data_IF_135201051643
#
_entry.id   IF_135201051643
#
_cell.length_a   1.000
_cell.length_b   1.000
_cell.length_c   1.000
_cell.angle_alpha   90.00
_cell.angle_beta   90.00
_cell.angle_gamma   90.00
#
_symmetry.space_group_name_H-M   'P 1'
#
loop_
_entity.id
_entity.type
_entity.pdbx_description
1 polymer ?
#
# COMPACT_ATOMS: atom_id res chain seq x y z
N UNK A 1 21.36 -15.98 6.71
CA UNK A 1 21.53 -15.40 7.86
C UNK A 1 22.38 -14.42 8.56
N UNK A 2 22.14 -13.06 8.48
CA UNK A 2 23.24 -12.24 9.01
C UNK A 2 22.44 -11.80 10.46
N UNK A 3 23.25 -11.13 11.39
CA UNK A 3 22.55 -10.41 12.39
C UNK A 3 22.92 -9.03 12.27
N UNK A 4 22.26 -8.26 12.18
CA UNK A 4 22.50 -6.86 12.09
C UNK A 4 22.11 -6.08 13.47
N UNK A 5 23.32 -5.24 14.07
CA UNK A 5 21.95 -4.13 15.21
C UNK A 5 22.27 -3.23 14.58
N UNK A 6 20.66 -3.32 14.43
CA UNK A 6 19.68 -1.37 14.35
C UNK A 6 19.98 -0.86 15.42
N UNK A 7 20.38 0.11 15.63
CA UNK A 7 20.63 1.46 16.68
C UNK A 7 19.68 2.25 17.01
N UNK A 8 18.55 2.26 17.42
CA UNK A 8 17.67 3.81 17.48
C UNK A 8 17.26 4.26 18.57
N UNK A 9 17.33 5.14 18.52
CA UNK A 9 17.27 5.99 20.20
C UNK A 9 18.30 5.58 21.46
N UNK A 10 19.07 5.14 21.27
CA UNK A 10 20.29 4.80 22.26
C UNK A 10 20.04 3.33 22.40
N UNK A 11 18.50 2.65 21.91
CA UNK A 11 18.57 0.95 22.00
C UNK A 11 19.24 0.03 21.07
N UNK A 12 19.65 -0.63 21.33
CA UNK A 12 20.91 -1.57 20.44
C UNK A 12 18.94 -3.03 20.08
N UNK A 13 18.76 -3.06 18.89
CA UNK A 13 17.85 -4.39 18.47
C UNK A 13 18.59 -5.08 17.56
N UNK A 14 19.05 -6.21 17.93
CA UNK A 14 19.59 -7.32 16.80
C UNK A 14 18.60 -7.81 16.11
N UNK A 15 18.55 -7.54 14.34
CA UNK A 15 17.70 -8.09 13.86
C UNK A 15 18.32 -9.39 12.74
N UNK A 16 17.30 -10.56 12.84
CA UNK A 16 18.05 -11.95 11.81
C UNK A 16 17.53 -11.61 10.38
N UNK A 17 18.15 -11.46 9.91
CA UNK A 17 17.66 -11.70 8.24
C UNK A 17 18.63 -12.42 7.63
N UNK A 18 18.03 -12.89 6.28
CA UNK A 18 18.70 -13.50 5.41
C UNK A 18 20.10 -12.60 4.55
N UNK A 19 21.08 -13.73 4.33
CA UNK A 19 21.79 -12.48 3.50
C UNK A 19 21.91 -12.32 1.82
N UNK A 20 21.52 -12.94 1.56
CA UNK A 20 20.53 -12.49 0.30
C UNK A 20 19.63 -11.57 0.16
N UNK A 21 19.07 -11.00 1.44
CA UNK A 21 17.92 -10.23 1.30
C UNK A 21 18.38 -8.65 0.82
N UNK A 22 17.23 -8.14 0.08
CA UNK A 22 17.46 -6.36 0.06
C UNK A 22 17.54 -5.76 0.90
N UNK A 23 17.67 -4.36 0.91
CA UNK A 23 17.40 -3.38 2.12
C UNK A 23 16.19 -3.19 1.94
N UNK A 24 14.79 -3.58 1.54
CA UNK A 24 13.90 -3.23 1.43
C UNK A 24 13.30 -4.45 2.54
N UNK A 25 13.69 -5.73 2.64
CA UNK A 25 13.34 -6.98 3.25
C UNK A 25 14.25 -6.12 4.73
N UNK A 26 15.43 -6.03 4.98
CA UNK A 26 15.86 -5.45 6.16
C UNK A 26 15.00 -4.27 7.15
N UNK A 27 13.98 -3.37 5.97
CA UNK A 27 13.37 -2.33 6.66
C UNK A 27 12.17 -2.90 7.01
N UNK A 28 11.46 -3.65 5.90
CA UNK A 28 10.51 -4.47 6.66
C UNK A 28 10.91 -5.28 7.92
N UNK A 29 12.06 -5.76 7.99
CA UNK A 29 12.34 -6.62 9.59
C UNK A 29 12.48 -5.80 10.38
N UNK A 30 12.96 -4.47 10.12
CA UNK A 30 12.95 -3.56 11.21
C UNK A 30 11.91 -2.84 11.63
N UNK A 31 10.58 -2.71 10.90
CA UNK A 31 9.22 -2.54 11.04
C UNK A 31 8.92 -3.14 12.04
N UNK A 32 8.85 -4.60 12.21
CA UNK A 32 8.27 -5.35 13.15
C UNK A 32 9.41 -5.30 14.42
N UNK A 33 10.47 -5.31 14.11
CA UNK A 33 11.19 -5.34 15.55
C UNK A 33 11.17 -4.18 16.07
N UNK A 34 11.24 -2.87 15.25
CA UNK A 34 11.38 -1.29 15.98
C UNK A 34 10.27 -0.83 16.29
N UNK A 35 9.09 -0.70 15.34
CA UNK A 35 7.52 -0.47 14.86
C UNK A 35 7.84 1.20 14.49
N UNK A 36 9.15 1.42 13.49
CA UNK A 36 9.39 2.33 12.73
C UNK A 36 9.23 2.19 11.58
N UNK A 37 7.69 2.45 11.13
CA UNK A 37 7.36 2.19 9.55
C UNK A 37 8.76 2.56 8.18
N UNK A 38 8.78 1.63 7.51
CA UNK A 38 9.76 1.58 5.88
C UNK A 38 9.85 3.32 5.86
N UNK A 39 8.77 3.32 5.63
CA UNK A 39 9.21 5.12 4.70
C UNK A 39 9.70 6.10 5.71
N UNK A 40 9.48 5.91 7.40
CA UNK A 40 9.80 6.61 8.32
C UNK A 40 11.31 6.31 8.64
N UNK A 41 12.22 4.93 7.86
CA UNK A 41 13.43 4.65 8.34
C UNK A 41 14.35 5.34 7.67
N UNK A 42 15.36 5.82 8.01
CA UNK A 42 16.95 5.94 7.65
C UNK A 42 17.62 5.63 8.07
N UNK A 43 18.18 4.56 6.63
CA UNK A 43 19.91 3.77 7.30
C UNK A 43 20.79 4.18 7.25
N UNK A 44 22.04 4.29 8.04
CA UNK A 44 23.11 5.15 8.31
C UNK A 44 24.27 4.24 8.45
N UNK A 45 25.29 3.95 8.13
CA UNK A 45 26.43 3.09 8.94
C UNK A 45 27.18 4.21 9.78
N UNK A 46 27.36 3.38 11.33
CA UNK A 46 27.85 3.67 12.47
C UNK A 46 29.23 3.98 12.04
N UNK A 47 29.65 4.90 11.91
CA UNK A 47 30.83 5.49 11.88
C UNK A 47 31.78 4.57 13.17
N UNK A 48 32.76 3.31 12.46
CA UNK A 48 33.50 2.76 13.35
C UNK A 48 35.33 3.22 13.16
N UNK A 49 35.73 3.56 14.07
CA UNK A 49 37.60 3.98 14.02
C UNK A 49 37.65 2.82 13.67
N UNK A 50 38.73 2.13 12.75
CA UNK A 50 39.60 1.93 12.80
C UNK A 50 40.44 2.03 13.64
N UNK A 51 41.74 0.70 14.12
CA UNK A 51 43.36 1.55 14.82
C UNK A 51 43.84 2.28 13.51
N UNK A 52 43.87 2.35 11.96
CA UNK A 52 44.53 3.48 11.58
C UNK A 52 43.73 4.53 11.20
N UNK A 53 43.20 5.59 12.00
CA UNK A 53 42.71 6.86 11.55
C UNK A 53 41.90 7.00 10.79
N UNK A 54 41.30 5.83 9.64
CA UNK A 54 40.92 6.09 8.36
C UNK A 54 39.07 6.01 8.58
N UNK A 55 38.15 6.86 8.93
CA UNK A 55 36.68 6.62 8.76
C UNK A 55 36.38 5.50 7.35
N UNK A 56 35.77 4.21 7.83
CA UNK A 56 35.85 3.66 6.58
C UNK A 56 34.24 4.44 6.46
N UNK A 57 33.34 5.13 5.44
CA UNK A 57 32.10 5.49 5.11
C UNK A 57 31.46 5.31 6.36
N UNK A 58 31.56 6.30 6.90
CA UNK A 58 31.11 6.82 8.43
C UNK A 58 29.93 7.92 7.61
N UNK A 59 28.72 7.61 7.81
CA UNK A 59 27.58 8.45 7.37
C UNK A 59 26.89 8.16 6.10
N UNK A 60 27.70 7.05 5.02
CA UNK A 60 26.69 6.76 4.36
C UNK A 60 25.29 6.00 4.42
N UNK A 61 24.24 6.60 3.60
CA UNK A 61 22.79 6.65 4.00
C UNK A 61 22.51 5.73 2.91
N UNK A 62 21.69 4.67 3.20
CA UNK A 62 21.50 3.51 2.14
C UNK A 62 19.67 4.17 1.73
N UNK A 63 19.88 4.34 0.05
CA UNK A 63 18.91 5.04 -0.15
C UNK A 63 17.76 3.51 -0.93
N UNK A 64 18.81 2.89 -1.69
CA UNK A 64 18.34 2.13 -2.58
C UNK A 64 17.74 0.68 -2.42
N UNK A 65 16.04 0.48 -2.08
CA UNK A 65 15.58 -0.77 -1.45
C UNK A 65 15.72 -2.14 -2.17
N UNK A 66 16.43 -1.70 -4.13
CA UNK A 66 16.09 -2.70 -4.49
C UNK A 66 18.08 -3.37 -4.37
N UNK A 67 19.01 -2.65 -3.81
CA UNK A 67 20.41 -3.24 -3.52
C UNK A 67 20.40 -4.28 -2.35
N UNK A 68 20.74 -5.70 -2.91
CA UNK A 68 21.16 -6.45 -1.51
C UNK A 68 22.13 -5.81 -0.45
N UNK A 69 21.64 -6.74 1.21
CA UNK A 69 22.50 -6.59 1.72
C UNK A 69 24.02 -6.36 1.51
N UNK A 70 25.00 -7.37 0.74
CA UNK A 70 25.94 -7.22 0.15
C UNK A 70 26.27 -6.05 -0.24
N UNK A 71 25.90 -5.89 -1.65
CA UNK A 71 26.13 -4.57 -2.17
C UNK A 71 26.05 -3.34 -1.50
N UNK A 72 24.86 -3.40 -0.48
CA UNK A 72 25.20 -2.06 0.36
C UNK A 72 26.07 -2.09 1.52
N UNK A 73 26.85 -3.58 1.51
CA UNK A 73 27.94 -3.55 2.66
C UNK A 73 27.80 -4.10 3.91
N UNK A 74 26.36 -4.50 4.04
CA UNK A 74 26.16 -4.77 5.27
C UNK A 74 26.40 -6.32 5.60
N UNK A 75 27.25 -6.80 6.46
CA UNK A 75 27.45 -8.66 6.83
C UNK A 75 27.23 -8.49 8.41
N UNK A 76 27.26 -9.81 8.00
CA UNK A 76 27.31 -10.08 9.57
C UNK A 76 28.02 -9.66 11.07
N UNK A 77 26.73 -9.19 11.82
CA UNK A 77 27.26 -8.30 13.11
C UNK A 77 27.75 -6.88 12.89
N UNK A 78 27.02 -6.32 11.50
CA UNK A 78 27.42 -4.53 11.56
C UNK A 78 26.41 -4.16 12.43
N UNK A 79 27.27 -2.99 12.96
CA UNK A 79 26.65 -2.09 13.16
C UNK A 79 25.65 -0.61 12.49
N UNK A 80 24.58 -0.44 12.39
CA UNK A 80 23.99 0.60 11.70
C UNK A 80 22.79 1.44 12.64
N UNK A 81 22.81 2.83 12.27
CA UNK A 81 21.99 3.36 13.08
C UNK A 81 20.59 3.56 12.13
N UNK A 82 19.78 3.03 12.87
CA UNK A 82 18.21 3.52 12.41
C UNK A 82 17.44 4.61 12.61
N UNK A 83 17.51 5.91 11.71
CA UNK A 83 16.79 6.89 12.24
C UNK A 83 15.26 6.84 12.19
N UNK A 84 14.47 6.84 12.98
CA UNK A 84 13.47 7.25 12.15
C UNK A 84 12.31 6.97 13.50
N UNK A 85 11.14 7.67 13.25
CA UNK A 85 10.19 7.87 14.24
C UNK A 85 9.25 6.78 14.33
N UNK A 86 8.79 6.09 15.70
CA UNK A 86 7.89 5.01 15.96
C UNK A 86 6.20 6.13 14.88
N UNK A 87 5.70 4.90 14.12
CA UNK A 87 4.13 5.61 13.92
C UNK A 87 3.23 5.81 15.01
N UNK A 88 3.02 7.07 15.45
CA UNK A 88 2.00 7.21 16.44
C UNK A 88 0.69 6.55 16.05
N UNK A 89 0.44 6.53 17.40
CA UNK A 89 -1.00 5.44 17.60
C UNK A 89 -2.52 5.75 16.75
N UNK A 90 -2.14 7.71 16.94
CA UNK A 90 -2.81 8.43 15.75
C UNK A 90 -3.17 8.17 14.68
N UNK A 91 -1.64 8.14 13.59
CA UNK A 91 -1.07 7.89 12.43
C UNK A 91 -1.85 6.74 12.14
N UNK A 92 -1.59 5.55 12.68
CA UNK A 92 -1.86 4.49 12.65
C UNK A 92 -2.75 3.90 12.05
N UNK A 93 -4.06 4.76 13.47
CA UNK A 93 -5.37 4.46 13.45
C UNK A 93 -5.94 4.86 12.08
N UNK A 94 -5.48 6.51 11.93
CA UNK A 94 -5.76 6.66 10.40
C UNK A 94 -5.40 6.28 9.02
N UNK A 95 -4.51 5.54 8.93
CA UNK A 95 -3.53 4.94 8.39
C UNK A 95 -4.47 2.92 8.26
N UNK A 96 -4.84 3.09 9.10
CA UNK A 96 -5.86 1.60 8.97
C UNK A 96 -7.48 2.27 8.95
N UNK A 97 -7.66 3.22 8.62
CA UNK A 97 -8.93 3.54 8.41
C UNK A 97 -9.50 3.80 6.71
N UNK A 98 -8.25 4.34 6.52
CA UNK A 98 -8.32 4.73 4.72
C UNK A 98 -7.88 3.12 4.16
N UNK A 99 -7.33 2.36 4.60
CA UNK A 99 -7.14 0.86 4.11
C UNK A 99 -8.37 0.14 3.81
N UNK A 100 -8.75 0.18 5.45
CA UNK A 100 -9.76 -0.26 5.61
C UNK A 100 -11.49 -0.03 4.07
N UNK A 101 -11.36 1.24 4.25
CA UNK A 101 -11.94 1.66 2.73
C UNK A 101 -11.44 1.21 1.56
N UNK A 102 -9.96 1.35 1.32
CA UNK A 102 -9.53 0.75 0.17
C UNK A 102 -9.80 -0.63 -0.02
N UNK A 103 -9.56 -1.65 0.75
CA UNK A 103 -10.04 -2.69 0.66
C UNK A 103 -11.61 -2.81 0.64
N UNK A 104 -12.84 -1.89 0.61
CA UNK A 104 -13.32 -2.35 0.39
C UNK A 104 -14.05 -2.04 -0.96
N UNK A 105 -12.86 -0.66 -1.40
CA UNK A 105 -13.36 -0.33 -2.78
C UNK A 105 -12.36 -1.27 -3.71
N UNK A 106 -11.45 -2.19 -3.74
CA UNK A 106 -10.71 -3.41 -3.82
C UNK A 106 -11.91 -4.36 -4.54
N UNK A 107 -12.77 -4.62 -3.51
CA UNK A 107 -13.29 -5.86 -3.14
C UNK A 107 -14.67 -5.60 -4.49
N UNK A 108 -15.10 -4.57 -4.23
CA UNK A 108 -16.17 -3.71 -5.34
C UNK A 108 -15.99 -3.97 -6.98
N UNK A 109 -14.07 -3.46 -7.42
CA UNK A 109 -13.32 -3.56 -8.21
C UNK A 109 -13.15 -4.75 -8.51
N UNK A 110 -13.21 -5.99 -7.80
CA UNK A 110 -13.31 -6.91 -8.29
C UNK A 110 -14.42 -7.45 -9.00
N UNK A 111 -15.63 -7.35 -7.91
CA UNK A 111 -16.77 -7.72 -8.62
C UNK A 111 -17.39 -6.87 -10.27
N UNK A 112 -17.08 -5.99 -10.24
CA UNK A 112 -17.56 -5.13 -11.22
C UNK A 112 -16.27 -5.43 -12.53
N UNK A 113 -15.28 -5.86 -12.14
CA UNK A 113 -14.74 -6.81 -13.58
C UNK A 113 -14.95 -8.15 -13.69
N UNK A 114 -15.80 -8.68 -12.71
CA UNK A 114 -16.70 -10.24 -13.11
C UNK A 114 -18.14 -9.51 -14.03
N UNK A 115 -18.72 -8.68 -13.59
CA UNK A 115 -19.89 -7.60 -14.42
C UNK A 115 -19.26 -7.46 -15.94
N UNK A 116 -18.00 -6.77 -15.40
CA UNK A 116 -17.97 -6.38 -17.23
C UNK A 116 -17.52 -7.51 -18.08
N UNK A 117 -16.80 -8.78 -17.46
CA UNK A 117 -16.75 -9.63 -18.33
C UNK A 117 -17.97 -10.58 -18.56
N UNK A 118 -19.14 -10.75 -17.51
CA UNK A 118 -20.22 -11.43 -17.94
C UNK A 118 -21.12 -10.48 -19.18
N UNK A 119 -20.83 -9.14 -19.04
CA UNK A 119 -21.39 -8.54 -19.73
C UNK A 119 -20.71 -8.20 -21.37
N UNK A 120 -19.67 -8.31 -21.37
CA UNK A 120 -18.92 -8.88 -22.56
C UNK A 120 -19.53 -10.53 -23.18
N UNK A 121 -19.59 -11.31 -22.20
CA UNK A 121 -20.49 -12.73 -22.85
C UNK A 121 -21.77 -12.57 -23.16
N UNK A 122 -22.34 -11.76 -22.87
CA UNK A 122 -23.85 -11.66 -22.72
C UNK A 122 -24.11 -11.00 -24.23
N UNK A 123 -23.19 -9.81 -24.52
CA UNK A 123 -22.67 -9.57 -26.01
C UNK A 123 -22.55 -10.73 -27.01
N UNK A 124 -22.31 -11.51 -27.15
CA UNK A 124 -21.58 -12.41 -28.19
C UNK A 124 -23.18 -13.20 -28.34
N UNK A 125 -24.30 -13.01 -27.66
CA UNK A 125 -25.31 -13.50 -27.99
C UNK A 125 -25.22 -15.32 -28.32
N UNK A 126 -24.76 -15.98 -27.27
CA UNK A 126 -25.05 -17.17 -27.14
C UNK A 126 -26.29 -17.65 -26.54
N UNK A 127 -27.19 -17.23 -25.65
CA UNK A 127 -28.33 -17.40 -25.01
C UNK A 127 -29.70 -16.84 -25.32
N UNK A 128 -30.55 -17.78 -25.01
CA UNK A 128 -31.82 -17.22 -25.45
C UNK A 128 -32.30 -16.10 -25.05
N UNK A 129 -33.22 -15.63 -25.11
CA UNK A 129 -33.86 -14.21 -25.11
C UNK A 129 -34.20 -14.08 -23.55
N UNK A 130 -34.97 -15.26 -22.60
CA UNK A 130 -35.08 -15.09 -21.14
C UNK A 130 -33.70 -15.47 -20.34
N UNK A 131 -33.15 -16.01 -20.78
CA UNK A 131 -31.58 -15.93 -20.11
C UNK A 131 -30.92 -14.67 -20.13
N UNK A 132 -31.18 -14.01 -21.77
CA UNK A 132 -30.77 -12.63 -21.62
C UNK A 132 -31.17 -12.07 -19.95
N UNK A 133 -31.97 -11.77 -20.41
CA UNK A 133 -33.49 -10.87 -19.75
C UNK A 133 -32.90 -10.90 -18.18
N UNK A 134 -32.89 -12.09 -17.84
CA UNK A 134 -32.16 -12.39 -16.14
C UNK A 134 -30.87 -12.14 -15.92
N UNK A 135 -30.14 -12.60 -16.62
CA UNK A 135 -28.74 -11.93 -16.77
C UNK A 135 -28.51 -10.46 -16.79
N UNK A 136 -28.96 -10.05 -17.64
CA UNK A 136 -29.21 -8.39 -17.67
C UNK A 136 -29.57 -7.45 -16.61
N UNK A 137 -30.35 -8.08 -15.82
CA UNK A 137 -31.11 -7.85 -14.49
C UNK A 137 -30.10 -7.89 -13.55
N UNK A 138 -29.70 -9.17 -13.88
CA UNK A 138 -28.38 -9.28 -12.52
C UNK A 138 -27.44 -8.64 -12.78
N UNK A 139 -26.60 -8.33 -13.70
CA UNK A 139 -25.39 -7.25 -14.18
C UNK A 139 -25.76 -5.89 -13.54
N UNK A 140 -26.91 -5.75 -14.17
CA UNK A 140 -27.73 -3.81 -13.88
C UNK A 140 -27.93 -3.88 -12.56
N UNK A 141 -28.39 -4.67 -11.24
CA UNK A 141 -28.58 -4.36 -10.11
C UNK A 141 -27.38 -4.54 -9.20
N UNK A 142 -26.53 -5.33 -9.99
CA UNK A 142 -24.63 -5.48 -9.34
C UNK A 142 -24.26 -4.51 -9.14
N UNK A 143 -23.85 -4.02 -10.63
CA UNK A 143 -23.90 -2.76 -10.87
C UNK A 143 -24.04 -1.27 -10.33
N UNK A 144 -24.95 -0.99 -10.10
CA UNK A 144 -26.11 0.01 -9.28
C UNK A 144 -25.55 -0.26 -7.98
N UNK A 145 -25.81 -1.44 -7.48
CA UNK A 145 -24.99 -1.62 -5.82
C UNK A 145 -23.62 -0.59 -5.26
N UNK A 146 -22.56 -1.81 -6.93
CA UNK A 146 -21.71 -1.20 -6.23
C UNK A 146 -21.32 -0.19 -6.61
N UNK A 147 -21.72 0.88 -7.84
CA UNK A 147 -21.48 2.20 -7.87
C UNK A 147 -22.15 3.16 -6.46
N UNK A 148 -23.03 2.51 -6.26
CA UNK A 148 -23.51 3.24 -4.66
C UNK A 148 -22.34 2.85 -3.25
N UNK A 149 -22.20 1.62 -3.22
CA UNK A 149 -21.26 1.68 -2.53
C UNK A 149 -19.63 2.08 -2.75
N UNK A 150 -19.52 2.34 -4.06
CA UNK A 150 -18.17 3.16 -4.26
C UNK A 150 -18.45 4.82 -3.64
N UNK A 151 -19.28 5.41 -4.46
CA UNK A 151 -20.11 7.00 -3.42
C UNK A 151 -19.78 6.83 -2.24
N UNK A 152 -20.51 5.69 -1.65
CA UNK A 152 -20.20 5.87 -0.39
C UNK A 152 -18.94 5.51 0.72
N UNK A 153 -18.03 5.12 -0.48
CA UNK A 153 -16.41 5.25 0.23
C UNK A 153 -16.00 6.42 -0.06
N UNK A 154 -16.23 6.94 -1.18
CA UNK A 154 -15.37 8.57 -1.71
C UNK A 154 -15.91 9.38 -0.01
N UNK A 155 -17.15 9.42 -0.01
CA UNK A 155 -18.20 10.55 1.21
C UNK A 155 -16.81 9.79 2.44
N UNK A 156 -16.92 8.90 2.64
CA UNK A 156 -16.28 8.38 4.01
C UNK A 156 -14.25 8.79 3.75
N UNK A 157 -14.15 8.96 2.59
CA UNK A 157 -12.55 9.43 2.47
C UNK A 157 -12.36 10.39 2.58
N UNK A 158 -13.50 11.75 1.64
CA UNK A 158 -13.43 12.99 2.12
C UNK A 158 -13.88 13.35 3.66
N UNK A 159 -14.08 12.81 4.17
CA UNK A 159 -14.93 12.60 5.78
C UNK A 159 -13.65 13.11 6.16
N UNK A 160 -12.14 12.07 5.85
CA UNK A 160 -11.69 11.75 6.52
C UNK A 160 -10.24 13.41 6.83
N UNK A 161 -10.24 13.57 8.10
CA UNK A 161 -9.29 14.77 8.50
C UNK A 161 -8.06 14.21 9.36
N UNK A 162 -6.85 14.69 8.79
CA UNK A 162 -5.38 14.53 9.46
C UNK A 162 -5.37 15.01 10.79
N UNK A 163 -5.91 16.34 10.64
CA UNK A 163 -5.33 17.60 11.86
C UNK A 163 -4.97 16.69 13.21
N UNK A 164 -4.04 17.47 13.48
CA UNK A 164 -2.84 17.42 15.12
C UNK A 164 -1.51 16.21 14.38
N UNK A 165 -1.39 15.94 13.18
CA UNK A 165 0.01 15.08 12.86
C UNK A 165 1.39 16.06 12.61
N UNK A 166 1.95 15.33 12.23
CA UNK A 166 3.51 16.61 11.84
C UNK A 166 3.15 16.38 9.89
N UNK A 167 3.74 17.79 9.89
CA UNK A 167 3.66 17.80 8.42
C UNK A 167 3.63 16.77 7.06
N UNK A 168 5.20 15.84 7.60
CA UNK A 168 5.26 14.38 6.78
C UNK A 168 4.42 13.29 7.05
N UNK A 169 3.92 13.50 8.26
CA UNK A 169 2.29 11.82 8.61
C UNK A 169 1.13 12.50 7.63
N UNK A 170 0.86 14.14 7.73
CA UNK A 170 -0.26 14.53 6.99
C UNK A 170 -0.43 13.77 5.53
N UNK A 171 1.60 14.27 4.83
CA UNK A 171 1.57 14.35 3.27
C UNK A 171 1.65 12.42 3.12
N UNK A 172 1.33 12.10 4.01
CA UNK A 172 1.57 10.57 3.56
C UNK A 172 0.29 9.89 3.41
N UNK A 173 -0.51 10.68 4.68
CA UNK A 173 -1.79 9.82 4.47
C UNK A 173 -3.27 10.58 3.70
N UNK A 174 -2.49 11.50 3.12
CA UNK A 174 -3.18 12.75 2.11
C UNK A 174 -2.85 11.56 0.47
N UNK A 175 -1.52 11.01 0.45
CA UNK A 175 -1.21 10.38 -0.52
C UNK A 175 -2.25 9.12 -0.82
N UNK A 176 -2.18 8.21 0.67
CA UNK A 176 -2.73 7.08 0.89
C UNK A 176 -4.32 7.20 0.17
N UNK A 177 -5.28 8.32 0.95
CA UNK A 177 -6.40 8.64 0.55
C UNK A 177 -6.49 9.31 -0.99
N UNK A 178 -5.33 9.70 -1.60
CA UNK A 178 -5.46 10.12 -2.62
C UNK A 178 -5.52 9.21 -3.93
N UNK A 179 -4.80 8.14 -3.79
CA UNK A 179 -4.42 6.60 -3.76
C UNK A 179 -5.73 5.77 -4.50
N UNK A 180 -6.47 5.93 -2.89
CA UNK A 180 -7.98 5.37 -2.91
C UNK A 180 -9.33 5.89 -3.41
N UNK A 181 -8.81 7.44 -3.49
CA UNK A 181 -9.77 7.96 -4.16
C UNK A 181 -9.76 7.79 -5.88
N UNK A 182 -8.58 8.09 -6.11
CA UNK A 182 -8.53 7.91 -7.95
C UNK A 182 -8.57 6.41 -8.31
N UNK A 183 -8.55 4.75 -7.43
CA UNK A 183 -8.75 3.83 -7.30
C UNK A 183 -10.56 3.74 -7.34
N UNK A 184 -11.32 4.47 -6.16
CA UNK A 184 -12.54 4.77 -6.15
C UNK A 184 -13.53 5.51 -7.29
N UNK A 185 -12.85 6.48 -8.20
CA UNK A 185 -13.17 7.29 -9.41
C UNK A 185 -13.16 6.11 -10.66
N UNK A 186 -11.96 5.49 -10.98
CA UNK A 186 -11.65 4.06 -11.67
C UNK A 186 -13.13 3.17 -11.70
N UNK A 187 -12.90 2.62 -10.51
CA UNK A 187 -14.25 2.14 -10.42
C UNK A 187 -15.40 1.90 -10.63
N UNK A 188 -16.07 2.86 -9.72
CA UNK A 188 -17.19 4.11 -10.30
C UNK A 188 -17.36 4.06 -11.91
N UNK A 189 -16.46 4.78 -12.23
CA UNK A 189 -16.80 4.94 -14.07
C UNK A 189 -16.52 3.50 -14.83
N UNK A 190 -16.33 2.27 -14.19
CA UNK A 190 -16.32 1.38 -14.87
C UNK A 190 -17.75 0.56 -14.64
N UNK A 191 -18.44 0.72 -12.80
CA UNK A 191 -19.45 0.67 -13.06
C UNK A 191 -20.68 1.29 -13.84
N UNK A 192 -20.28 2.53 -13.47
CA UNK A 192 -21.17 3.30 -15.09
C UNK A 192 -20.95 3.30 -16.90
N UNK A 193 -20.26 2.86 -17.15
CA UNK A 193 -19.87 2.62 -18.57
C UNK A 193 -20.94 1.00 -18.78
N UNK A 194 -20.53 -0.11 -17.57
CA UNK A 194 -21.24 -1.17 -17.85
C UNK A 194 -23.32 -1.04 -17.47
N UNK A 195 -23.74 0.13 -16.58
CA UNK A 195 -24.35 0.95 -16.94
C UNK A 195 -25.27 0.96 -18.20
N UNK A 196 -24.37 2.10 -18.35
CA UNK A 196 -24.83 2.72 -19.70
C UNK A 196 -25.19 1.51 -21.14
N UNK A 197 -24.07 0.88 -21.09
CA UNK A 197 -23.77 -0.31 -21.92
C UNK A 197 -24.86 -1.41 -22.01
N UNK A 198 -25.46 -1.67 -20.72
CA UNK A 198 -26.58 -2.36 -20.37
C UNK A 198 -28.16 -1.26 -21.20
N UNK A 199 -28.13 -0.61 -20.94
CA UNK A 199 -29.08 0.48 -21.12
C UNK A 199 -29.08 -0.12 -23.07
N UNK A 200 -28.13 0.29 -23.37
CA UNK A 200 -27.82 0.05 -24.81
C UNK A 200 -28.65 -0.66 -25.91
N UNK A 201 -28.32 -2.31 -24.63
CA UNK A 201 -28.99 -3.10 -25.14
C UNK A 201 -30.00 -3.77 -25.10
N UNK A 202 -31.13 -2.66 -24.45
CA UNK A 202 -32.54 -2.54 -24.39
C UNK A 202 -33.24 -2.23 -25.15
N UNK A 203 -32.56 -1.51 -26.52
CA UNK A 203 -33.09 -1.11 -27.83
C UNK A 203 -32.10 -2.29 -29.16
#
# INVERSE_FOLDING_TARGET
MITITALHDKHQVPISIDGAATLADLQRAAEVAVQVPVHAQRWMFKATKNASGFFNDAGRTLKDPSETLEACGIVDGVRIMLIGRKATEEEAALSAQVTAVTATIQKSAAVVRELDLSLRQLKQGFLDAAKVAEDRERIQKAASKHAEEITQALIKLDAMSFNGLTERQEDQLRLQRKQAISLAHQTGDQADSILKELKQLAH
#
